data_IF_308604970880
#
_entry.id   IF_308604970880
#
_cell.length_a   1.000
_cell.length_b   1.000
_cell.length_c   1.000
_cell.angle_alpha   90.00
_cell.angle_beta   90.00
_cell.angle_gamma   90.00
#
_symmetry.space_group_name_H-M   'P 1'
#
loop_
_entity.id
_entity.type
_entity.pdbx_description
1 polymer ?
#
# COMPACT_ATOMS: atom_id res chain seq x y z
N UNK A 1 12.45 -6.45 -5.76
CA UNK A 1 10.93 -7.06 -6.75
C UNK A 1 10.25 -8.10 -5.49
N UNK A 2 8.87 -7.90 -5.65
CA UNK A 2 8.19 -8.58 -4.36
C UNK A 2 7.63 -9.60 -5.07
N UNK A 3 7.41 -11.15 -4.76
CA UNK A 3 6.54 -12.24 -5.72
C UNK A 3 5.78 -12.88 -4.66
N UNK A 4 4.73 -12.76 -5.02
CA UNK A 4 3.41 -13.49 -4.53
C UNK A 4 2.87 -14.79 -4.97
N UNK A 5 2.64 -15.37 -4.01
CA UNK A 5 3.07 -16.83 -4.66
C UNK A 5 1.99 -17.89 -4.26
N UNK A 6 0.38 -18.21 -4.61
CA UNK A 6 -0.56 -18.98 -4.59
C UNK A 6 -1.06 -18.92 -3.17
N UNK A 7 -1.25 -17.57 -2.75
CA UNK A 7 -1.63 -16.83 -1.48
C UNK A 7 -3.00 -16.95 -1.33
N UNK A 8 -3.33 -17.54 -0.25
CA UNK A 8 -4.96 -17.90 0.43
C UNK A 8 -4.86 -17.77 1.47
N UNK A 9 -6.39 -17.19 2.31
CA UNK A 9 -6.58 -17.04 3.16
C UNK A 9 -8.17 -17.38 3.60
N UNK A 10 -8.30 -18.37 4.77
CA UNK A 10 -9.73 -18.38 5.01
C UNK A 10 -9.88 -17.69 6.02
N UNK A 11 -11.11 -17.81 6.52
CA UNK A 11 -11.79 -16.91 7.70
C UNK A 11 -12.92 -17.66 8.25
N UNK A 12 -12.86 -18.77 8.60
CA UNK A 12 -14.46 -19.90 8.65
C UNK A 12 -14.38 -20.23 7.55
N UNK A 13 -15.91 -19.65 7.29
CA UNK A 13 -16.34 -20.78 5.96
C UNK A 13 -16.04 -19.89 4.76
N UNK A 14 -15.63 -18.63 4.81
CA UNK A 14 -15.11 -17.30 4.39
C UNK A 14 -14.43 -17.52 3.06
N UNK A 15 -13.82 -17.42 2.32
CA UNK A 15 -12.84 -17.65 1.26
C UNK A 15 -12.47 -15.96 1.43
N UNK A 16 -10.88 -15.12 1.71
CA UNK A 16 -10.96 -14.07 1.61
C UNK A 16 -9.70 -13.69 0.60
N UNK A 17 -8.68 -14.50 0.06
CA UNK A 17 -8.02 -14.62 -0.88
C UNK A 17 -7.87 -16.33 -0.99
N UNK A 18 -7.75 -16.57 -2.52
CA UNK A 18 -7.87 -17.93 -3.03
C UNK A 18 -6.40 -17.79 -4.36
N UNK A 19 -5.50 -18.44 -3.87
CA UNK A 19 -4.46 -18.83 -4.57
C UNK A 19 -3.80 -17.47 -5.36
N UNK A 20 -3.94 -16.41 -4.87
CA UNK A 20 -3.93 -15.42 -5.09
C UNK A 20 -2.09 -15.25 -5.78
N UNK A 21 -1.46 -15.29 -6.94
CA UNK A 21 -0.14 -15.11 -7.44
C UNK A 21 0.33 -13.82 -8.42
N UNK A 22 1.15 -13.12 -8.28
CA UNK A 22 1.20 -12.27 -8.86
C UNK A 22 2.89 -11.94 -8.18
N UNK A 23 3.74 -10.41 -9.43
CA UNK A 23 4.84 -10.26 -9.21
C UNK A 23 5.09 -8.63 -9.24
N UNK A 24 5.34 -7.98 -8.26
CA UNK A 24 5.46 -6.05 -7.92
C UNK A 24 7.32 -6.03 -8.75
N UNK A 25 7.44 -5.74 -9.84
CA UNK A 25 8.56 -4.92 -10.42
C UNK A 25 8.87 -3.92 -9.27
N UNK A 26 10.46 -4.26 -9.36
CA UNK A 26 11.38 -2.57 -8.97
C UNK A 26 11.20 -1.34 -9.68
N UNK A 27 11.57 -0.18 -8.90
CA UNK A 27 11.13 0.82 -9.07
C UNK A 27 10.04 1.62 -9.58
N UNK A 28 9.07 1.04 -9.34
CA UNK A 28 7.56 1.66 -10.61
C UNK A 28 6.51 1.31 -9.20
N UNK A 29 5.36 2.35 -9.60
CA UNK A 29 4.40 2.54 -8.77
C UNK A 29 2.86 1.09 -9.48
N UNK A 30 2.84 -0.03 -8.59
CA UNK A 30 1.94 -0.92 -9.20
C UNK A 30 0.41 -0.19 -8.27
N UNK A 31 -0.59 0.22 -8.69
CA UNK A 31 -1.71 0.14 -8.36
C UNK A 31 -2.34 -1.50 -7.94
N UNK A 32 -2.84 -1.66 -6.64
CA UNK A 32 -3.78 -2.78 -6.48
C UNK A 32 -5.20 -2.45 -6.01
N UNK A 33 -5.92 -2.72 -7.16
CA UNK A 33 -7.32 -2.18 -7.63
C UNK A 33 -8.40 -3.26 -7.80
N UNK A 34 -9.21 -2.98 -7.04
CA UNK A 34 -10.65 -4.05 -7.31
C UNK A 34 -11.65 -3.55 -5.99
N UNK A 35 -13.35 -4.07 -6.09
CA UNK A 35 -13.96 -3.82 -5.08
C UNK A 35 -13.67 -3.91 -3.79
N UNK A 36 -14.74 -3.37 -2.85
CA UNK A 36 -14.41 -3.36 -1.52
C UNK A 36 -15.02 -5.10 -1.11
N UNK A 37 -13.87 -5.36 -0.24
CA UNK A 37 -14.35 -6.64 -0.25
C UNK A 37 -13.28 -7.72 -0.77
N UNK A 38 -12.68 -7.52 -1.98
CA UNK A 38 -12.01 -8.08 -2.96
C UNK A 38 -10.84 -8.74 -2.42
N UNK A 39 -10.36 -8.50 -0.76
CA UNK A 39 -9.49 -9.15 -0.24
C UNK A 39 -7.56 -8.01 -0.40
N UNK A 40 -8.23 -6.99 -1.07
CA UNK A 40 -6.79 -6.46 -0.63
C UNK A 40 -6.39 -6.11 0.53
N UNK A 41 -6.97 -5.55 1.39
CA UNK A 41 -5.90 -5.74 2.74
C UNK A 41 -5.93 -6.83 3.44
N UNK A 42 -6.19 -7.80 3.37
CA UNK A 42 -6.23 -8.98 3.87
C UNK A 42 -4.77 -9.54 2.96
N UNK A 43 -4.72 -9.55 1.40
CA UNK A 43 -3.70 -9.90 0.70
C UNK A 43 -2.55 -8.71 1.72
N UNK A 44 -2.62 -7.41 1.61
CA UNK A 44 -1.35 -6.62 2.26
C UNK A 44 -0.89 -7.09 3.71
N UNK A 45 -1.93 -7.55 4.37
CA UNK A 45 -1.43 -8.18 5.68
C UNK A 45 -0.75 -8.78 6.12
N UNK A 46 -1.10 -10.10 4.83
CA UNK A 46 -0.01 -11.09 4.75
C UNK A 46 1.59 -10.71 3.94
N UNK A 47 1.31 -10.52 2.85
CA UNK A 47 2.59 -9.31 2.21
C UNK A 47 3.78 -8.81 3.38
N UNK A 48 3.18 -7.85 4.60
CA UNK A 48 3.76 -7.28 5.77
C UNK A 48 3.90 -8.65 7.19
N UNK A 49 3.49 -9.97 6.83
CA UNK A 49 3.36 -10.93 7.93
C UNK A 49 2.37 -10.60 8.69
N UNK A 50 1.66 -9.48 8.81
CA UNK A 50 0.48 -9.40 9.47
C UNK A 50 -0.83 -10.46 9.97
N UNK A 51 -0.93 -10.81 9.20
CA UNK A 51 -1.81 -12.39 9.04
C UNK A 51 -0.89 -13.29 8.68
N UNK A 52 -1.22 -14.79 8.75
CA UNK A 52 -0.49 -15.74 8.11
C UNK A 52 -1.59 -16.20 7.16
N UNK A 53 -0.75 -16.86 6.18
CA UNK A 53 -1.26 -17.13 4.57
C UNK A 53 -1.63 -18.70 5.63
N UNK A 54 -2.99 -19.44 5.08
CA UNK A 54 -3.25 -20.38 5.29
C UNK A 54 -2.04 -21.54 4.15
N UNK A 55 -2.18 -21.13 2.88
CA UNK A 55 -1.24 -21.12 1.97
C UNK A 55 -0.07 -20.80 1.14
N UNK A 56 0.58 -20.91 0.58
CA UNK A 56 1.17 -19.61 -0.04
C UNK A 56 2.16 -19.11 0.74
N UNK A 57 3.21 -18.25 0.15
CA UNK A 57 3.82 -16.94 0.78
C UNK A 57 4.65 -15.91 -0.15
N UNK A 58 4.69 -15.08 0.50
CA UNK A 58 5.45 -13.63 -0.26
C UNK A 58 7.23 -13.61 0.14
N UNK A 59 7.88 -13.19 -0.98
CA UNK A 59 9.11 -13.01 -0.94
C UNK A 59 9.42 -11.78 -1.20
N UNK A 60 10.53 -10.77 -0.80
CA UNK A 60 11.37 -9.79 -0.99
C UNK A 60 12.59 -9.83 -1.35
N UNK A 61 13.10 -10.11 -2.68
CA UNK A 61 14.59 -10.39 -3.17
C UNK A 61 14.58 -11.92 -2.98
N UNK A 62 13.47 -12.78 -2.98
CA UNK A 62 13.36 -14.07 -3.06
C UNK A 62 13.69 -14.73 -1.14
N UNK A 63 13.34 -13.48 -0.69
CA UNK A 63 13.45 -14.07 0.72
C UNK A 63 12.00 -13.74 1.48
N UNK A 64 11.20 -14.31 2.36
CA UNK A 64 10.42 -14.51 2.89
C UNK A 64 10.56 -13.38 4.08
N UNK A 65 9.35 -12.35 4.19
CA UNK A 65 8.89 -11.43 4.68
C UNK A 65 9.45 -11.44 6.27
N UNK A 66 9.04 -12.63 6.71
CA UNK A 66 9.36 -12.99 8.15
C UNK A 66 10.81 -13.71 8.39
N UNK A 67 12.00 -13.54 7.41
CA UNK A 67 12.92 -14.24 7.80
C UNK A 67 13.96 -12.67 7.26
N UNK A 68 13.24 -11.93 6.90
CA UNK A 68 13.94 -10.56 6.57
C UNK A 68 14.89 -9.99 8.19
N UNK A 69 16.34 -9.49 8.46
CA UNK A 69 17.07 -9.18 9.23
C UNK A 69 16.66 -7.62 9.33
N UNK A 70 16.40 -6.95 8.57
CA UNK A 70 15.56 -5.61 8.47
C UNK A 70 14.22 -5.28 8.36
N UNK A 71 13.71 -5.53 8.93
CA UNK A 71 12.28 -5.74 7.57
C UNK A 71 11.77 -4.05 7.26
N UNK A 72 11.90 -3.37 8.57
CA UNK A 72 11.71 -2.05 7.75
C UNK A 72 12.72 -0.97 7.38
N UNK A 73 13.84 -1.40 6.91
CA UNK A 73 14.76 -1.40 5.52
C UNK A 73 13.95 -1.68 4.41
N UNK A 74 13.39 -2.60 4.00
CA UNK A 74 12.95 -3.24 2.69
C UNK A 74 11.44 -2.81 2.61
N UNK A 75 10.74 -2.91 3.75
CA UNK A 75 9.36 -2.75 3.42
C UNK A 75 8.65 -1.15 4.50
N UNK A 76 8.35 -0.94 3.93
CA UNK A 76 7.70 0.54 4.99
C UNK A 76 6.05 0.47 4.80
N UNK A 77 5.31 -0.09 5.24
CA UNK A 77 4.08 -0.06 5.37
C UNK A 77 2.65 1.33 6.16
N UNK A 78 1.63 1.48 5.55
CA UNK A 78 0.50 2.03 5.97
C UNK A 78 -0.69 1.17 5.67
N UNK A 79 -0.96 0.47 6.83
CA UNK A 79 -2.40 -0.87 6.59
C UNK A 79 -3.26 0.37 7.17
N UNK A 80 -3.20 0.96 8.33
CA UNK A 80 -4.03 1.55 8.83
C UNK A 80 -3.64 2.82 9.14
N UNK A 81 -3.97 4.24 9.09
CA UNK A 81 -3.64 5.23 9.76
C UNK A 81 -4.21 6.06 10.91
N UNK A 82 -5.27 5.47 11.69
CA UNK A 82 -5.37 5.60 12.74
C UNK A 82 -5.00 4.86 14.44
N UNK A 83 -3.65 4.40 13.66
CA UNK A 83 -3.03 3.29 14.63
C UNK A 83 -1.85 4.15 15.62
N UNK A 84 -2.49 5.21 16.24
CA UNK A 84 -1.71 6.33 17.01
C UNK A 84 -2.09 6.66 18.34
N UNK A 85 -1.16 6.80 19.46
CA UNK A 85 -1.61 7.25 20.70
C UNK A 85 -2.02 8.58 20.93
N UNK A 86 -3.35 9.03 20.62
CA UNK A 86 -3.93 10.36 20.84
C UNK A 86 -2.88 11.17 21.70
N UNK A 87 -2.34 10.85 23.04
CA UNK A 87 -1.56 11.29 23.96
C UNK A 87 -0.15 11.78 23.76
N UNK A 88 0.36 11.60 22.35
CA UNK A 88 1.99 11.62 21.95
C UNK A 88 1.81 12.68 21.28
N UNK A 89 2.77 13.08 20.87
CA UNK A 89 3.56 14.32 20.14
C UNK A 89 3.70 13.30 18.71
N UNK A 90 3.61 14.50 17.65
CA UNK A 90 3.97 13.40 16.53
C UNK A 90 5.36 12.87 16.51
N UNK A 91 6.23 14.34 16.71
CA UNK A 91 7.61 14.00 17.37
C UNK A 91 8.03 12.04 17.75
N UNK A 92 7.14 12.19 19.49
CA UNK A 92 7.92 11.12 20.41
C UNK A 92 7.13 9.65 19.44
N UNK A 93 5.60 9.92 18.51
CA UNK A 93 5.19 8.79 18.33
C UNK A 93 6.07 8.25 16.98
N UNK A 94 7.06 9.09 16.39
CA UNK A 94 7.99 8.83 15.41
C UNK A 94 8.99 7.93 16.29
N UNK A 95 9.80 9.08 16.99
CA UNK A 95 10.89 8.62 18.21
C UNK A 95 10.67 6.46 18.51
N UNK A 96 9.25 6.33 19.13
CA UNK A 96 9.10 5.31 19.91
C UNK A 96 9.15 3.99 18.28
N UNK A 97 8.76 4.67 17.22
CA UNK A 97 9.08 3.25 16.05
C UNK A 97 10.22 3.41 15.66
N UNK A 98 11.23 4.90 15.72
CA UNK A 98 12.62 4.76 15.46
C UNK A 98 13.32 3.92 16.23
N UNK A 99 12.71 4.39 17.84
CA UNK A 99 14.06 3.09 18.74
C UNK A 99 13.06 1.46 18.30
N UNK A 100 12.09 1.33 18.26
CA UNK A 100 12.15 -0.55 17.56
C UNK A 100 12.39 -0.83 16.44
N UNK A 101 12.86 -0.26 15.37
CA UNK A 101 13.30 0.14 14.47
C UNK A 101 15.25 0.15 14.43
N UNK A 102 15.42 0.36 15.25
CA UNK A 102 17.30 0.72 15.73
C UNK A 102 17.29 1.91 14.32
N UNK A 103 16.44 3.09 13.98
CA UNK A 103 16.59 4.02 13.41
C UNK A 103 16.99 5.60 14.10
N UNK A 104 17.88 6.45 13.57
CA UNK A 104 18.85 7.09 14.23
C UNK A 104 17.69 8.12 14.75
N UNK A 105 17.53 9.18 15.86
CA UNK A 105 16.70 10.41 15.84
C UNK A 105 16.70 11.38 14.95
N UNK A 106 18.06 11.78 14.34
CA UNK A 106 18.11 12.46 13.57
C UNK A 106 17.18 12.49 12.23
N UNK A 107 16.50 10.75 11.78
CA UNK A 107 15.91 10.56 10.82
C UNK A 107 14.31 10.77 11.05
N UNK A 108 14.04 11.28 12.56
CA UNK A 108 12.65 11.43 12.98
C UNK A 108 12.39 13.00 12.13
N UNK A 109 13.63 13.63 12.52
CA UNK A 109 13.01 15.11 11.89
C UNK A 109 13.25 15.45 10.40
N UNK A 110 14.04 14.34 9.50
CA UNK A 110 13.72 13.93 8.40
C UNK A 110 12.78 13.65 7.77
N UNK A 111 11.97 12.60 8.18
CA UNK A 111 10.98 11.96 7.85
C UNK A 111 9.45 13.36 8.19
N UNK A 112 9.74 14.08 8.96
CA UNK A 112 8.70 14.84 9.63
C UNK A 112 8.55 16.33 8.76
N UNK A 113 9.56 16.24 7.87
CA UNK A 113 10.11 17.15 6.97
C UNK A 113 9.82 16.63 5.34
N UNK A 114 9.74 15.81 5.28
CA UNK A 114 9.28 14.92 3.74
C UNK A 114 7.85 15.39 4.11
N UNK A 115 7.53 15.22 5.10
CA UNK A 115 5.57 14.65 5.00
C UNK A 115 5.23 16.25 4.97
N UNK A 116 6.19 17.16 5.42
CA UNK A 116 5.10 18.42 6.00
C UNK A 116 4.61 18.74 7.33
N UNK A 117 5.18 18.16 8.32
CA UNK A 117 4.68 18.37 9.29
C UNK A 117 5.89 18.91 10.35
N UNK A 118 6.39 19.41 9.91
CA UNK A 118 7.72 20.44 10.60
C UNK A 118 6.96 21.09 12.10
N UNK A 119 5.96 21.51 11.94
CA UNK A 119 5.44 23.08 12.46
C UNK A 119 4.36 22.20 13.38
N UNK A 120 3.69 21.11 13.51
CA UNK A 120 2.92 20.14 14.25
C UNK A 120 3.56 19.30 14.78
N UNK A 121 5.01 19.20 14.85
CA UNK A 121 6.23 17.59 15.27
C UNK A 121 5.95 17.61 16.61
N UNK A 122 5.31 18.40 17.71
CA UNK A 122 5.37 18.70 18.68
C UNK A 122 3.95 19.03 19.22
N UNK A 123 2.69 18.62 18.42
CA UNK A 123 1.42 18.74 18.77
C UNK A 123 0.95 17.57 18.92
N UNK A 124 0.30 16.98 19.67
CA UNK A 124 -0.86 15.95 20.34
C UNK A 124 -0.92 15.25 18.94
N UNK A 125 -1.15 13.81 18.83
CA UNK A 125 -1.59 13.37 17.50
C UNK A 125 -3.53 13.56 17.67
N UNK A 126 -3.67 13.35 19.03
CA UNK A 126 -5.30 13.42 19.55
C UNK A 126 -5.76 14.76 18.49
N UNK A 127 -5.35 15.69 18.74
CA UNK A 127 -5.59 17.11 17.35
C UNK A 127 -5.65 17.15 15.79
N UNK A 128 -4.83 15.39 15.50
CA UNK A 128 -4.63 15.83 13.78
C UNK A 128 -5.48 15.48 13.12
N UNK A 129 -5.91 16.63 11.67
CA UNK A 129 -6.80 15.86 11.28
C UNK A 129 -7.05 14.80 10.49
N UNK A 130 -7.74 14.25 9.84
CA UNK A 130 -7.12 13.29 9.17
C UNK A 130 -5.76 12.72 8.12
N UNK A 131 -5.87 13.96 7.40
CA UNK A 131 -5.02 14.19 6.50
C UNK A 131 -3.78 14.61 6.89
N UNK A 132 -3.50 14.94 8.52
CA UNK A 132 -1.99 15.06 9.39
C UNK A 132 -1.96 13.65 9.46
N UNK A 133 -3.05 13.04 10.05
CA UNK A 133 -2.59 11.79 10.41
C UNK A 133 -1.84 10.56 9.65
N UNK A 134 -3.04 10.74 8.05
CA UNK A 134 -1.98 9.83 6.64
C UNK A 134 -0.29 10.14 6.82
N UNK A 135 0.07 12.03 6.83
CA UNK A 135 1.42 12.20 6.85
C UNK A 135 2.15 11.71 7.55
N UNK A 136 1.75 11.43 8.80
CA UNK A 136 2.41 10.59 9.66
C UNK A 136 2.57 10.00 9.98
N UNK A 137 1.72 9.09 9.63
CA UNK A 137 1.64 7.15 9.27
C UNK A 137 2.80 6.95 8.20
N UNK A 138 2.67 7.83 6.83
CA UNK A 138 3.33 7.62 5.78
C UNK A 138 4.88 7.78 6.18
N UNK A 139 4.85 8.98 7.22
CA UNK A 139 6.60 9.37 8.26
C UNK A 139 6.91 8.07 8.72
N UNK A 140 5.98 7.76 8.94
CA UNK A 140 6.26 6.46 10.25
C UNK A 140 6.66 4.95 9.29
N UNK A 141 6.14 5.09 7.79
CA UNK A 141 6.92 4.11 6.81
C UNK A 141 8.09 4.22 6.52
N UNK A 142 8.48 5.66 6.47
CA UNK A 142 9.52 6.07 5.83
C UNK A 142 10.51 5.79 6.54
N UNK A 143 10.49 6.14 7.88
CA UNK A 143 12.08 6.04 9.05
C UNK A 143 13.18 4.99 8.88
N UNK A 144 12.61 3.56 8.35
CA UNK A 144 13.75 2.98 7.96
C UNK A 144 14.76 3.51 6.72
N UNK A 145 14.25 4.06 6.30
CA UNK A 145 14.52 4.43 4.42
C UNK A 145 14.10 3.10 3.50
N UNK A 146 12.87 3.05 3.57
CA UNK A 146 12.59 1.49 2.84
C UNK A 146 13.00 1.65 1.11
N UNK A 147 12.97 0.21 0.67
CA UNK A 147 13.30 -0.12 -0.72
C UNK A 147 11.79 -0.09 -1.41
N UNK A 148 10.92 -0.35 -0.70
CA UNK A 148 9.31 -0.86 -1.03
C UNK A 148 8.62 -0.07 0.41
N UNK A 149 7.57 0.99 -0.50
CA UNK A 149 6.31 1.31 0.15
C UNK A 149 4.97 0.58 0.05
N UNK A 150 4.10 0.28 0.98
CA UNK A 150 3.05 -0.34 1.02
C UNK A 150 2.26 0.68 1.59
N UNK A 151 0.95 0.86 1.22
CA UNK A 151 -0.15 1.91 1.52
C UNK A 151 -1.85 1.37 1.09
N UNK A 152 -2.33 1.05 2.02
CA UNK A 152 -3.19 0.52 2.07
C UNK A 152 -4.49 1.71 1.78
N UNK A 153 -5.09 2.30 1.21
CA UNK A 153 -6.40 3.09 0.66
C UNK A 153 -5.87 4.58 1.01
N UNK A 154 -4.12 4.93 0.58
CA UNK A 154 -4.07 6.13 1.59
C UNK A 154 -3.95 7.60 1.03
N UNK A 155 -5.26 7.48 0.14
CA UNK A 155 -5.75 8.66 -0.55
C UNK A 155 -6.97 9.18 0.59
N UNK A 156 -7.80 8.05 1.00
CA UNK A 156 -8.71 8.27 1.78
C UNK A 156 -8.56 9.32 2.99
N UNK A 157 -9.67 10.09 2.64
CA UNK A 157 -10.01 11.59 3.35
C UNK A 157 -8.95 12.66 3.67
N UNK A 158 -8.35 12.76 2.95
CA UNK A 158 -7.13 13.95 2.04
C UNK A 158 -8.37 14.83 1.23
N UNK A 159 -7.52 15.91 1.07
CA UNK A 159 -8.31 16.95 0.56
C UNK A 159 -8.01 16.87 -1.02
N UNK A 160 -8.26 17.93 -1.73
CA UNK A 160 -7.61 17.47 -2.95
C UNK A 160 -5.80 18.19 -3.44
N UNK A 161 -5.39 18.92 -2.25
CA UNK A 161 -4.44 19.63 -1.95
C UNK A 161 -3.46 17.76 -1.36
N UNK A 162 -4.19 17.84 -0.52
CA UNK A 162 -3.21 16.50 -0.21
C UNK A 162 -3.30 15.25 -1.04
N UNK A 163 -3.92 14.60 -1.75
CA UNK A 163 -3.93 14.18 -2.78
C UNK A 163 -2.66 14.04 -3.59
N UNK A 164 -2.86 15.56 -4.14
CA UNK A 164 -1.52 16.00 -5.34
C UNK A 164 -0.01 15.59 -4.55
N UNK A 165 -0.02 16.08 -3.13
CA UNK A 165 0.71 15.91 -2.43
C UNK A 165 1.62 14.14 -2.26
N UNK A 166 0.37 13.67 -2.35
CA UNK A 166 0.68 12.01 -2.17
C UNK A 166 0.81 11.78 -3.64
N UNK A 167 0.44 11.99 -4.30
CA UNK A 167 0.96 11.41 -5.85
C UNK A 167 2.64 12.19 -5.50
N UNK A 168 2.62 12.97 -5.85
CA UNK A 168 3.64 13.39 -6.17
C UNK A 168 5.30 13.11 -5.07
N UNK A 169 4.40 12.74 -4.07
CA UNK A 169 5.33 11.78 -2.96
C UNK A 169 6.02 10.71 -3.68
N UNK A 170 4.72 9.59 -4.27
CA UNK A 170 4.94 8.24 -4.40
C UNK A 170 5.46 8.34 -5.63
N UNK A 171 5.09 9.40 -6.69
CA UNK A 171 5.92 9.17 -8.05
C UNK A 171 7.42 9.66 -7.86
N UNK A 172 7.82 10.69 -7.31
CA UNK A 172 8.98 10.94 -6.70
C UNK A 172 9.96 9.58 -5.70
N UNK A 173 9.42 9.06 -5.10
CA UNK A 173 9.68 7.92 -4.34
C UNK A 173 10.25 6.58 -5.36
N UNK A 174 9.42 6.00 -6.56
CA UNK A 174 9.24 5.19 -7.51
C UNK A 174 11.22 5.93 -8.48
N UNK A 175 10.61 7.10 -8.84
CA UNK A 175 11.65 8.20 -9.29
C UNK A 175 12.68 7.55 -8.98
N UNK A 176 13.03 7.92 -7.50
CA UNK A 176 14.42 8.09 -6.75
C UNK A 176 14.45 6.32 -6.54
N UNK A 177 13.98 5.10 -7.43
CA UNK A 177 13.94 3.77 -7.07
C UNK A 177 13.16 2.91 -6.48
N UNK A 178 12.82 3.21 -5.50
CA UNK A 178 11.84 3.29 -4.69
C UNK A 178 10.70 2.16 -4.94
N UNK A 179 10.13 1.10 -4.67
CA UNK A 179 9.07 0.63 -5.42
C UNK A 179 7.74 1.05 -4.51
N UNK A 180 6.87 1.25 -5.06
CA UNK A 180 5.18 1.32 -4.78
C UNK A 180 4.50 0.48 -4.58
N UNK A 181 4.16 0.27 -3.64
CA UNK A 181 2.61 -0.65 -4.07
C UNK A 181 1.20 -0.03 -3.24
N UNK A 182 0.46 0.12 -3.96
CA UNK A 182 -0.87 0.98 -3.27
C UNK A 182 -2.25 0.46 -3.80
N UNK A 183 -2.87 0.58 -2.94
CA UNK A 183 -4.34 0.07 -3.12
C UNK A 183 -5.07 1.09 -2.75
N UNK A 184 -6.01 1.00 -3.99
CA UNK A 184 -7.11 2.47 -4.34
C UNK A 184 -8.93 2.07 -4.85
N UNK A 185 -9.37 2.41 -3.97
CA UNK A 185 -10.95 2.55 -4.85
C UNK A 185 -11.03 3.94 -6.10
N UNK A 186 -9.75 4.96 -6.51
CA UNK A 186 -10.16 6.23 -7.08
C UNK A 186 -8.82 5.76 -8.07
N UNK A 187 -9.72 4.65 -8.97
CA UNK A 187 -9.22 3.88 -10.13
C UNK A 187 -8.48 5.27 -10.90
N UNK A 188 -8.87 6.24 -11.31
CA UNK A 188 -9.22 7.61 -12.00
C UNK A 188 -7.37 8.34 -11.63
N UNK A 189 -7.62 8.00 -10.45
CA UNK A 189 -6.38 8.71 -9.62
C UNK A 189 -5.03 7.98 -9.97
N UNK A 190 -5.14 6.88 -9.72
CA UNK A 190 -4.06 5.60 -10.08
C UNK A 190 -3.77 5.74 -11.44
N UNK A 191 -4.72 6.18 -12.52
CA UNK A 191 -4.27 5.89 -14.24
C UNK A 191 -3.73 7.54 -14.10
N UNK A 192 -3.34 8.29 -13.07
CA UNK A 192 -2.46 9.44 -13.54
C UNK A 192 -0.77 8.95 -13.44
N UNK A 193 -0.45 8.12 -12.48
CA UNK A 193 0.73 7.55 -12.03
C UNK A 193 1.30 6.81 -11.34
N UNK A 194 0.35 5.48 -11.99
CA UNK A 194 0.24 3.92 -11.86
C UNK A 194 1.56 3.50 -13.08
N UNK A 195 2.00 3.00 -12.98
CA UNK A 195 2.99 1.95 -13.96
C UNK A 195 2.36 0.72 -14.26
N UNK A 196 1.76 0.00 -13.34
CA UNK A 196 1.40 -1.29 -13.12
C UNK A 196 0.14 -1.57 -12.18
N UNK A 197 -0.74 -2.60 -12.93
CA UNK A 197 -2.01 -2.67 -12.15
C UNK A 197 -2.04 -4.01 -11.91
N UNK A 198 -2.37 -4.14 -10.88
CA UNK A 198 -2.83 -5.72 -10.17
C UNK A 198 -4.59 -5.44 -9.97
N UNK A 199 -4.98 -6.12 -10.83
CA UNK A 199 -6.53 -5.95 -10.16
C UNK A 199 -7.22 -7.64 -9.45
N UNK A 200 -8.29 -7.24 -8.72
CA UNK A 200 -8.38 -8.46 -8.01
C UNK A 200 -10.02 -8.34 -7.65
N UNK A 201 -10.70 -9.38 -8.10
CA UNK A 201 -11.84 -9.47 -7.86
C UNK A 201 -12.56 -11.04 -6.79
N UNK A 202 -13.03 -10.54 -5.80
CA UNK A 202 -13.58 -11.84 -4.89
C UNK A 202 -12.51 -12.92 -4.43
N UNK A 203 -11.30 -12.15 -3.96
CA UNK A 203 -10.31 -12.85 -3.18
C UNK A 203 -9.50 -13.70 -4.47
N UNK A 204 -9.63 -13.24 -5.49
CA UNK A 204 -8.53 -14.04 -7.07
C UNK A 204 -8.08 -12.82 -7.52
N UNK A 205 -6.88 -13.15 -8.35
CA UNK A 205 -6.44 -12.12 -9.28
C UNK A 205 -7.35 -12.15 -10.80
N UNK A 206 -7.29 -11.13 -11.17
CA UNK A 206 -8.26 -11.21 -12.46
C UNK A 206 -7.20 -11.02 -13.77
N UNK A 207 -6.38 -9.86 -13.26
CA UNK A 207 -4.89 -9.46 -13.79
C UNK A 207 -4.09 -8.46 -13.40
N UNK A 208 -2.74 -9.03 -13.57
CA UNK A 208 -1.35 -8.29 -13.84
C UNK A 208 -0.90 -8.00 -14.35
N UNK A 209 -0.79 -6.97 -14.96
CA UNK A 209 -0.44 -5.95 -16.23
C UNK A 209 0.32 -4.59 -16.39
N UNK A 210 1.10 -4.17 -17.22
CA UNK A 210 1.53 -2.40 -17.77
C UNK A 210 -0.18 -2.41 -17.40
N UNK A 211 -0.49 -0.62 -16.91
CA UNK A 211 -1.57 0.17 -16.69
C UNK A 211 -1.90 0.00 -18.21
N UNK A 212 -0.88 0.61 -19.38
CA UNK A 212 -1.31 1.05 -20.77
C UNK A 212 -1.59 -0.52 -21.54
N UNK A 213 -1.30 -1.67 -21.08
CA UNK A 213 -2.30 -2.66 -22.04
C UNK A 213 -3.53 -2.50 -21.21
N UNK A 214 -3.51 -2.18 -20.07
CA UNK A 214 -5.16 -2.18 -19.41
C UNK A 214 -5.89 -1.18 -20.28
N UNK A 215 -5.44 -0.24 -20.45
CA UNK A 215 -5.83 0.75 -21.25
C UNK A 215 -6.18 0.66 -22.78
N UNK A 216 -5.23 -0.11 -23.56
CA UNK A 216 -5.17 -0.37 -24.78
C UNK A 216 -6.24 -1.64 -24.87
N UNK A 217 -6.94 -2.23 -23.58
CA UNK A 217 -8.01 -2.93 -24.35
C UNK A 217 -9.07 -2.63 -24.78
N UNK A 218 -9.80 -1.36 -24.15
CA UNK A 218 -10.85 -0.62 -24.98
C UNK A 218 -10.63 0.80 -24.77
N UNK A 219 -10.44 1.70 -25.81
CA UNK A 219 -9.55 3.17 -25.44
C UNK A 219 -10.59 4.22 -25.60
N UNK A 220 -12.05 3.38 -26.13
CA UNK A 220 -13.33 4.39 -25.51
C UNK A 220 -14.02 4.34 -24.12
N UNK A 221 -13.08 3.02 -23.26
CA UNK A 221 -14.13 3.43 -22.11
C UNK A 221 -13.07 4.01 -21.03
N UNK A 222 -13.49 4.46 -19.81
CA UNK A 222 -12.37 4.71 -19.23
C UNK A 222 -12.27 3.49 -18.09
N UNK A 223 -10.95 3.93 -17.54
CA UNK A 223 -10.52 2.93 -16.94
C UNK A 223 -11.13 2.36 -15.76
N UNK A 224 -12.25 3.06 -15.35
CA UNK A 224 -13.41 2.52 -14.51
C UNK A 224 -14.36 1.61 -14.46
N UNK A 225 -14.51 1.57 -16.47
CA UNK A 225 -15.57 0.86 -16.75
C UNK A 225 -14.69 0.09 -17.34
N UNK A 226 -13.37 -0.25 -17.61
CA UNK A 226 -13.04 -2.02 -18.23
C UNK A 226 -12.62 -2.61 -16.81
N UNK A 227 -12.39 -1.40 -15.78
CA UNK A 227 -12.00 -2.51 -14.20
C UNK A 227 -13.74 -3.22 -14.10
N UNK A 228 -14.39 -2.38 -14.04
CA UNK A 228 -15.78 -3.07 -13.54
C UNK A 228 -16.42 -4.37 -14.58
N UNK A 229 -16.01 -4.49 -15.73
CA UNK A 229 -16.06 -5.23 -16.54
C UNK A 229 -15.58 -6.37 -15.85
N UNK A 230 -14.27 -6.13 -15.93
CA UNK A 230 -13.31 -7.24 -15.62
C UNK A 230 -13.28 -7.92 -14.11
N UNK A 231 -14.06 -7.34 -12.88
CA UNK A 231 -14.38 -7.56 -11.96
C UNK A 231 -15.82 -8.09 -11.94
N UNK A 232 -16.61 -7.63 -13.03
CA UNK A 232 -17.85 -8.37 -12.88
C UNK A 232 -17.94 -9.55 -13.17
N UNK A 233 -17.17 -9.69 -14.86
CA UNK A 233 -16.94 -11.02 -15.12
C UNK A 233 -16.28 -12.15 -14.48
N UNK A 234 -15.49 -11.76 -13.31
CA UNK A 234 -14.96 -12.38 -12.20
C UNK A 234 -15.59 -13.11 -11.15
N UNK A 235 -17.18 -11.95 -10.90
CA UNK A 235 -17.97 -12.61 -10.37
C UNK A 235 -19.03 -13.53 -10.88
N UNK A 236 -19.53 -13.56 -11.90
CA UNK A 236 -19.96 -14.97 -12.88
C UNK A 236 -18.58 -16.33 -12.49
N UNK A 237 -18.08 -16.17 -12.87
CA UNK A 237 -17.33 -17.45 -12.48
C UNK A 237 -16.83 -18.25 -11.00
N UNK A 238 -17.08 -16.93 -10.20
CA UNK A 238 -17.41 -17.56 -8.52
C UNK A 238 -18.33 -18.30 -8.55
N UNK A 239 -19.62 -17.85 -8.46
CA UNK A 239 -20.99 -18.28 -8.94
C UNK A 239 -21.02 -19.89 -9.79
N UNK A 240 -20.26 -20.25 -10.23
CA UNK A 240 -20.48 -21.72 -11.24
C UNK A 240 -19.40 -22.83 -10.16
#
# INVERSE_FOLDING_TARGET
MITVSGLTKHYGDRIAVHEMSFDVAAGRVTGFVGPNGAGKSTTMRMMVGLTRPDHGDVRYHGVPYTRLLRPARIVGSVLDARCMHPGRTARNHLRAMAAISSVSETRVDEVLHLVGLDAAADQRTGGFSLGMRQRLAIAGALLGDPEVLMLDEPANGLDPNGIRWLRAMLTRFADDGGTVFVSSHFIAELATFAHDLVVVGNGRLVTAEPLSTTLDRDRTLSLEDILLDLTSDAAQYAAA
#
